data_IF_561362721443
#
_entry.id   IF_561362721443
#
_cell.length_a   1.000
_cell.length_b   1.000
_cell.length_c   1.000
_cell.angle_alpha   90.00
_cell.angle_beta   90.00
_cell.angle_gamma   90.00
#
_symmetry.space_group_name_H-M   'P 1'
#
loop_
_entity.id
_entity.type
_entity.pdbx_description
1 polymer ?
#
# COMPACT_ATOMS: atom_id res chain seq x y z
N UNK A 1 12.76 -22.85 -14.20
CA UNK A 1 11.46 -22.26 -14.20
C UNK A 1 11.06 -21.52 -15.84
N UNK A 2 12.35 -20.39 -16.07
CA UNK A 2 11.92 -19.71 -17.44
C UNK A 2 12.26 -20.80 -18.84
N UNK A 3 13.36 -21.59 -18.54
CA UNK A 3 14.33 -22.74 -19.19
C UNK A 3 12.98 -23.71 -19.17
N UNK A 4 12.87 -24.48 -18.41
CA UNK A 4 11.75 -25.41 -17.93
C UNK A 4 10.14 -25.08 -19.60
N UNK A 5 9.84 -23.65 -18.68
CA UNK A 5 8.71 -22.68 -19.39
C UNK A 5 8.74 -23.16 -21.26
N UNK A 6 10.12 -22.81 -21.51
CA UNK A 6 10.38 -22.70 -23.26
C UNK A 6 10.35 -24.17 -23.76
N UNK A 7 11.01 -25.49 -22.86
CA UNK A 7 11.01 -26.11 -23.28
C UNK A 7 9.77 -27.37 -23.23
N UNK A 8 8.96 -27.02 -22.52
CA UNK A 8 7.98 -27.61 -22.39
C UNK A 8 6.20 -26.56 -23.72
N UNK A 9 7.00 -25.64 -23.90
CA UNK A 9 6.21 -24.71 -25.00
C UNK A 9 4.69 -24.41 -24.56
N UNK A 10 4.80 -23.97 -22.89
CA UNK A 10 3.90 -23.13 -22.34
C UNK A 10 3.93 -21.66 -21.89
N UNK A 11 3.49 -21.31 -23.07
CA UNK A 11 3.62 -19.95 -23.02
C UNK A 11 2.48 -18.76 -21.99
N UNK A 12 1.62 -19.53 -21.82
CA UNK A 12 0.88 -19.14 -20.76
C UNK A 12 1.65 -18.85 -18.91
N UNK A 13 1.89 -20.25 -19.30
CA UNK A 13 3.09 -20.13 -17.76
C UNK A 13 4.27 -18.88 -17.76
N UNK A 14 4.78 -18.53 -18.60
CA UNK A 14 5.77 -17.42 -19.32
C UNK A 14 5.04 -16.09 -19.24
N UNK A 15 3.88 -16.30 -19.63
CA UNK A 15 2.73 -14.87 -19.85
C UNK A 15 2.83 -14.20 -18.17
N UNK A 16 3.08 -15.44 -17.62
CA UNK A 16 2.34 -15.58 -15.39
C UNK A 16 3.42 -15.42 -14.76
N UNK A 17 4.57 -15.38 -15.42
CA UNK A 17 5.83 -15.13 -15.03
C UNK A 17 6.83 -13.29 -15.38
N UNK A 18 6.52 -13.29 -16.22
CA UNK A 18 6.56 -11.74 -16.75
C UNK A 18 5.28 -10.78 -15.52
N UNK A 19 4.20 -11.23 -15.81
CA UNK A 19 3.23 -10.12 -15.36
C UNK A 19 3.68 -10.42 -13.77
N UNK A 20 3.80 -11.32 -13.24
CA UNK A 20 4.70 -11.06 -12.09
C UNK A 20 5.80 -10.55 -11.91
N UNK A 21 6.74 -10.83 -12.52
CA UNK A 21 7.80 -9.88 -12.18
C UNK A 21 7.43 -8.16 -12.13
N UNK A 22 6.59 -7.94 -13.65
CA UNK A 22 6.24 -6.21 -13.67
C UNK A 22 5.55 -5.83 -12.84
N UNK A 23 4.50 -6.84 -11.38
CA UNK A 23 3.84 -6.56 -10.37
C UNK A 23 5.16 -6.23 -9.14
N UNK A 24 6.03 -7.25 -9.18
CA UNK A 24 6.99 -6.83 -7.75
C UNK A 24 7.95 -5.96 -8.06
N UNK A 25 8.47 -5.38 -9.60
CA UNK A 25 9.21 -4.28 -9.76
C UNK A 25 8.00 -2.84 -9.40
N UNK A 26 6.93 -2.93 -9.72
CA UNK A 26 6.15 -1.83 -9.38
C UNK A 26 6.12 -1.66 -7.82
N UNK A 27 5.20 -3.11 -7.13
CA UNK A 27 5.89 -3.33 -5.45
C UNK A 27 7.24 -2.35 -5.48
N UNK A 28 8.17 -2.86 -5.21
CA UNK A 28 9.24 -2.10 -5.17
C UNK A 28 9.16 -0.41 -5.48
N UNK A 29 8.77 -0.12 -5.98
CA UNK A 29 8.62 1.57 -6.71
C UNK A 29 8.08 2.10 -6.15
N UNK A 30 6.90 1.55 -5.74
CA UNK A 30 5.49 2.18 -4.75
C UNK A 30 5.96 2.20 -3.28
N UNK A 31 6.65 1.41 -2.74
CA UNK A 31 7.19 1.17 -1.49
C UNK A 31 8.03 2.56 -1.31
N UNK A 32 9.27 2.55 -1.95
CA UNK A 32 10.48 3.08 -2.29
C UNK A 32 10.21 4.88 -2.46
N UNK A 33 9.38 4.74 -3.18
CA UNK A 33 8.47 6.22 -3.12
C UNK A 33 7.87 6.68 -1.99
N UNK A 34 6.72 6.06 -1.61
CA UNK A 34 5.81 6.30 -0.33
C UNK A 34 6.87 6.59 0.75
N UNK A 35 7.87 5.59 0.91
CA UNK A 35 8.69 5.41 2.36
C UNK A 35 9.64 6.74 2.40
N UNK A 36 10.12 7.34 0.62
CA UNK A 36 11.00 8.49 0.74
C UNK A 36 10.83 9.89 0.80
N UNK A 37 9.20 9.89 0.14
CA UNK A 37 8.58 11.01 0.39
C UNK A 37 7.82 11.34 1.76
N UNK A 38 6.83 10.08 2.43
CA UNK A 38 6.75 10.45 3.62
C UNK A 38 7.97 10.30 4.93
N UNK A 39 8.53 9.87 4.53
CA UNK A 39 9.87 9.51 6.05
C UNK A 39 11.03 10.37 5.62
N UNK A 40 11.61 10.44 4.54
CA UNK A 40 12.78 11.36 4.33
C UNK A 40 12.52 12.94 4.74
N UNK A 41 11.91 13.75 4.74
CA UNK A 41 11.62 15.25 5.17
C UNK A 41 11.47 15.08 6.63
N UNK A 42 10.87 14.23 7.30
CA UNK A 42 10.75 14.12 8.51
C UNK A 42 12.14 13.69 8.85
N UNK A 43 12.90 12.96 8.65
CA UNK A 43 14.15 12.21 9.35
C UNK A 43 15.47 13.40 8.68
N UNK A 44 15.23 14.43 7.45
CA UNK A 44 15.74 15.45 7.45
C UNK A 44 15.48 16.64 8.55
N UNK A 45 14.63 16.72 8.24
CA UNK A 45 14.41 17.89 9.42
C UNK A 45 14.40 17.67 11.04
N UNK A 46 14.36 16.48 11.79
CA UNK A 46 14.56 16.13 12.81
C UNK A 46 16.25 16.44 13.02
N UNK A 47 17.29 15.90 11.95
CA UNK A 47 18.75 16.23 11.50
C UNK A 47 19.16 17.37 12.09
N UNK A 48 18.49 18.12 11.07
CA UNK A 48 18.51 19.70 11.14
C UNK A 48 18.48 20.22 12.68
N UNK A 49 17.63 19.81 13.33
CA UNK A 49 16.91 20.43 14.53
C UNK A 49 18.55 20.21 15.36
N UNK A 50 18.99 19.26 15.52
CA UNK A 50 19.71 18.85 16.47
C UNK A 50 20.75 19.21 15.98
N UNK A 51 21.36 19.44 14.61
CA UNK A 51 23.06 19.51 14.31
C UNK A 51 22.98 21.52 13.54
N UNK A 52 22.16 22.05 13.47
CA UNK A 52 21.74 23.30 12.64
C UNK A 52 21.00 24.14 13.44
N UNK A 53 20.32 23.85 15.00
CA UNK A 53 19.62 24.52 15.20
C UNK A 53 17.81 25.04 14.69
N UNK A 54 17.90 24.08 13.59
CA UNK A 54 16.80 24.47 12.16
C UNK A 54 15.38 24.51 12.92
N UNK A 55 14.53 25.76 13.30
CA UNK A 55 13.22 25.54 13.49
C UNK A 55 12.52 25.61 12.38
N UNK A 56 11.49 24.83 12.57
CA UNK A 56 10.20 24.81 11.56
C UNK A 56 9.31 25.95 11.88
N UNK A 57 8.09 26.09 10.75
CA UNK A 57 7.27 26.66 10.70
C UNK A 57 6.23 26.36 11.42
N UNK A 58 4.99 26.45 12.32
CA UNK A 58 4.02 26.20 12.58
C UNK A 58 3.59 25.21 11.73
N UNK A 59 3.18 25.76 10.35
CA UNK A 59 2.61 25.05 9.07
C UNK A 59 3.28 24.29 9.00
N UNK A 60 4.68 23.99 8.72
CA UNK A 60 5.77 22.75 8.58
C UNK A 60 5.42 21.74 9.76
N UNK A 61 5.53 21.93 10.90
CA UNK A 61 5.52 20.66 12.06
C UNK A 61 4.05 20.53 11.55
N UNK A 62 2.78 21.37 11.41
CA UNK A 62 1.42 20.78 11.28
C UNK A 62 1.55 19.78 9.97
N UNK A 63 1.93 19.90 8.75
CA UNK A 63 2.29 18.88 7.97
C UNK A 63 2.69 18.03 7.92
N UNK A 64 4.14 18.00 8.82
CA UNK A 64 4.89 16.80 8.97
C UNK A 64 4.21 15.88 9.83
N UNK A 65 3.29 16.16 10.78
CA UNK A 65 2.57 15.15 11.88
C UNK A 65 1.66 14.83 11.06
N UNK A 66 0.98 15.62 10.06
CA UNK A 66 -0.10 15.06 9.20
C UNK A 66 0.66 13.75 8.14
N UNK A 67 1.55 13.84 7.72
CA UNK A 67 2.80 13.29 7.08
C UNK A 67 2.77 11.50 7.61
N UNK A 68 3.49 11.86 8.99
CA UNK A 68 3.34 10.82 10.11
C UNK A 68 1.84 9.89 9.72
N UNK A 69 0.73 10.55 10.34
CA UNK A 69 -0.48 9.90 10.50
C UNK A 69 -0.69 9.00 9.41
N UNK A 70 -0.83 9.93 8.45
CA UNK A 70 -0.87 9.24 6.74
C UNK A 70 0.03 7.78 6.81
N UNK A 71 1.30 7.71 7.00
CA UNK A 71 1.93 6.97 6.67
C UNK A 71 1.64 6.14 7.29
N UNK A 72 1.50 5.73 8.32
CA UNK A 72 0.76 4.45 9.60
C UNK A 72 -0.42 3.91 8.95
N UNK A 73 -1.19 4.36 8.13
CA UNK A 73 -2.61 3.71 6.74
C UNK A 73 -1.90 3.00 5.18
N UNK A 74 -0.70 4.20 5.29
CA UNK A 74 -0.32 3.39 4.08
C UNK A 74 0.61 2.04 3.84
N UNK A 75 1.08 1.40 5.12
CA UNK A 75 1.99 -0.27 5.12
C UNK A 75 0.62 -0.70 5.00
N UNK A 76 -0.53 -0.83 5.72
CA UNK A 76 -1.27 -1.75 5.81
C UNK A 76 -2.26 -2.04 4.54
N UNK A 77 -2.24 -1.14 3.75
CA UNK A 77 -2.59 -0.56 2.50
C UNK A 77 -1.81 -1.49 1.33
N UNK A 78 -0.25 -1.24 1.67
CA UNK A 78 0.80 -1.80 0.77
C UNK A 78 0.37 -3.26 0.99
N UNK A 79 0.59 -3.52 2.25
CA UNK A 79 0.31 -5.04 2.60
C UNK A 79 -0.81 -6.05 1.91
N UNK A 80 -1.99 -5.11 2.03
CA UNK A 80 -3.34 -6.00 1.67
C UNK A 80 -2.99 -6.11 -0.29
N UNK A 81 -2.75 -5.00 -0.87
CA UNK A 81 -2.92 -4.79 -2.02
C UNK A 81 -1.56 -5.90 -2.37
N UNK A 82 -0.53 -5.95 -2.26
CA UNK A 82 0.70 -7.07 -2.52
C UNK A 82 1.01 -8.22 -1.42
N UNK A 83 0.38 -8.54 -0.32
CA UNK A 83 -0.15 -10.23 -0.47
C UNK A 83 -1.57 -11.11 -1.13
N UNK A 84 -1.00 -11.82 -2.03
CA UNK A 84 -2.13 -11.87 -2.52
C UNK A 84 -3.31 -12.75 -1.37
N UNK A 85 -3.13 -13.51 -0.10
CA UNK A 85 -3.51 -14.44 0.63
C UNK A 85 -4.54 -12.79 1.79
N UNK A 86 -3.67 -12.16 1.94
CA UNK A 86 -4.36 -11.05 2.47
C UNK A 86 -5.36 -9.98 2.03
N UNK A 87 -5.07 -10.12 0.04
CA UNK A 87 -6.00 -9.42 -0.47
C UNK A 87 -7.41 -9.93 -0.57
N UNK A 88 -7.18 -11.49 -0.38
CA UNK A 88 -8.53 -12.70 -0.40
C UNK A 88 -9.05 -12.30 0.69
N UNK A 89 -8.73 -12.97 1.67
CA UNK A 89 -9.22 -12.63 3.11
C UNK A 89 -9.95 -11.17 2.86
N UNK A 90 -9.24 -9.93 2.80
CA UNK A 90 -9.72 -9.15 2.63
C UNK A 90 -10.98 -8.54 1.99
N UNK A 91 -11.21 -9.17 0.55
CA UNK A 91 -12.52 -8.79 -0.58
C UNK A 91 -13.29 -9.79 0.32
N UNK A 92 -13.26 -10.68 0.93
CA UNK A 92 -13.96 -11.72 1.51
C UNK A 92 -15.02 -10.93 3.09
N UNK A 93 -13.98 -10.30 3.76
CA UNK A 93 -14.72 -9.43 4.73
C UNK A 93 -15.55 -8.19 3.93
N UNK A 94 -14.65 -7.73 2.99
CA UNK A 94 -15.52 -6.12 2.44
C UNK A 94 -16.50 -6.92 1.96
N UNK A 95 -17.03 -8.07 1.69
CA UNK A 95 -18.01 -8.68 0.52
C UNK A 95 -19.15 -8.76 1.44
N UNK A 96 -18.71 -9.47 2.67
CA UNK A 96 -19.64 -10.08 3.80
C UNK A 96 -19.92 -8.27 4.55
N UNK A 97 -19.05 -7.63 4.56
CA UNK A 97 -19.61 -6.25 5.20
C UNK A 97 -20.84 -5.61 4.55
N UNK A 98 -20.29 -6.00 3.24
CA UNK A 98 -21.34 -5.11 2.27
C UNK A 98 -22.90 -5.63 2.07
N UNK A 99 -22.47 -7.01 2.15
CA UNK A 99 -24.11 -7.53 2.16
C UNK A 99 -24.89 -7.35 3.56
N UNK A 100 -23.68 -7.43 4.70
CA UNK A 100 -24.94 -7.20 5.92
C UNK A 100 -25.13 -5.60 6.33
N UNK A 101 -24.37 -4.77 5.55
CA UNK A 101 -25.35 -3.28 5.18
C UNK A 101 -26.39 -3.12 4.50
N UNK A 102 -26.01 -3.54 3.03
CA UNK A 102 -27.53 -3.80 2.07
C UNK A 102 -28.86 -4.14 2.55
N UNK A 103 -28.35 -5.83 3.74
CA UNK A 103 -29.57 -6.44 4.26
C UNK A 103 -30.05 -5.18 5.59
N UNK A 104 -28.90 -4.58 6.44
CA UNK A 104 -29.26 -3.61 7.24
C UNK A 104 -30.45 -2.05 6.69
N UNK A 105 -29.91 -1.84 5.47
CA UNK A 105 -30.50 -0.80 5.02
C UNK A 105 -31.98 -0.96 4.66
N UNK A 106 -31.95 -2.14 4.12
CA UNK A 106 -33.23 -2.77 3.41
C UNK A 106 -34.29 -3.22 4.62
N UNK A 107 -33.37 -3.56 5.77
CA UNK A 107 -34.62 -3.77 7.40
C UNK A 107 -35.04 -1.85 7.91
N UNK A 108 -34.46 -0.92 7.82
CA UNK A 108 -34.31 0.33 8.01
C UNK A 108 -35.81 0.35 7.17
N UNK A 109 -35.37 0.75 5.93
CA UNK A 109 -36.38 1.22 4.99
C UNK A 109 -37.47 0.30 4.29
N UNK A 110 -37.40 -0.64 4.89
CA UNK A 110 -38.94 -1.94 5.09
C UNK A 110 -39.99 -1.14 5.95
N UNK A 111 -40.35 0.10 5.71
CA UNK A 111 -41.60 -0.06 6.16
C UNK A 111 -42.57 0.47 5.31
#
# INVERSE_FOLDING_TARGET
MKKDALATNDRELVNRLIKQKRSLIFQLLVVFIVFNVCYMPIYITIILRVTASYKRTPFADAVMTEIIEVSRVVDPIITIIFQPELNHEFQVIVTKSNAKFKTFIAKIFKR
#
